data_IF_404717878689
#
_entry.id   IF_404717878689
#
_cell.length_a   1.000
_cell.length_b   1.000
_cell.length_c   1.000
_cell.angle_alpha   90.00
_cell.angle_beta   90.00
_cell.angle_gamma   90.00
#
_symmetry.space_group_name_H-M   'P 1'
#
loop_
_entity.id
_entity.type
_entity.pdbx_description
1 polymer ?
#
# COMPACT_ATOMS: atom_id res chain seq x y z
N UNK A 1 -9.69 51.09 -2.36
CA UNK A 1 -11.32 51.28 -2.83
C UNK A 1 -11.99 50.09 -2.52
N UNK A 2 -13.57 50.42 -2.10
CA UNK A 2 -14.52 49.04 -1.73
C UNK A 2 -14.26 47.76 -2.67
N UNK A 3 -13.88 46.43 -2.20
CA UNK A 3 -14.37 45.24 -2.96
C UNK A 3 -15.41 45.14 -3.01
N UNK A 4 -15.80 45.20 -4.85
CA UNK A 4 -17.00 44.74 -5.19
C UNK A 4 -17.44 42.71 -4.55
N UNK A 5 -18.57 43.33 -4.26
CA UNK A 5 -19.19 41.83 -3.48
C UNK A 5 -19.05 40.73 -4.12
N UNK A 6 -18.65 40.85 -5.71
CA UNK A 6 -19.10 39.50 -6.78
C UNK A 6 -17.09 38.85 -6.50
N UNK A 7 -16.34 40.37 -6.09
CA UNK A 7 -14.74 39.65 -6.13
C UNK A 7 -15.13 38.96 -4.75
N UNK A 8 -14.89 39.53 -3.61
CA UNK A 8 -15.15 39.04 -2.11
C UNK A 8 -15.88 37.17 -2.46
N UNK A 9 -16.82 37.39 -2.94
CA UNK A 9 -17.71 36.15 -2.93
C UNK A 9 -16.68 34.77 -3.83
N UNK A 10 -16.16 35.84 -4.76
CA UNK A 10 -14.85 34.83 -5.59
C UNK A 10 -13.76 34.46 -4.82
N UNK A 11 -13.36 35.32 -4.11
CA UNK A 11 -12.39 34.74 -2.70
C UNK A 11 -12.77 33.93 -1.95
N UNK A 12 -13.81 34.18 -1.45
CA UNK A 12 -14.01 32.63 -0.70
C UNK A 12 -14.21 31.47 -1.18
N UNK A 13 -15.03 31.28 -2.34
CA UNK A 13 -15.20 30.16 -3.40
C UNK A 13 -14.24 29.25 -3.54
N UNK A 14 -12.79 30.42 -3.82
CA UNK A 14 -11.79 29.93 -4.01
C UNK A 14 -11.01 28.91 -2.75
N UNK A 15 -10.86 29.64 -1.88
CA UNK A 15 -10.36 29.24 -0.10
C UNK A 15 -11.23 28.21 0.03
N UNK A 16 -12.46 28.05 -0.25
CA UNK A 16 -13.47 26.77 0.30
C UNK A 16 -13.10 25.42 -0.69
N UNK A 17 -13.10 25.90 -2.29
CA UNK A 17 -12.45 24.59 -2.68
C UNK A 17 -10.90 24.31 -2.81
N UNK A 18 -10.08 24.68 -2.56
CA UNK A 18 -8.60 24.83 -1.83
C UNK A 18 -9.00 23.94 -0.74
N UNK A 19 -9.75 23.85 0.36
CA UNK A 19 -9.78 23.31 1.31
C UNK A 19 -10.35 21.89 0.86
N UNK A 20 -11.50 21.64 0.14
CA UNK A 20 -12.19 20.94 -0.29
C UNK A 20 -11.02 19.49 -1.25
N UNK A 21 -10.63 21.03 -1.83
CA UNK A 21 -9.35 19.80 -2.77
C UNK A 21 -8.21 19.41 -1.62
N UNK A 22 -8.12 19.83 -0.33
CA UNK A 22 -6.93 19.24 -0.12
C UNK A 22 -6.92 18.42 1.01
N UNK A 23 -8.89 18.20 1.28
CA UNK A 23 -9.31 16.83 1.75
C UNK A 23 -9.34 15.90 1.05
N UNK A 24 -9.64 15.97 -0.57
CA UNK A 24 -9.81 14.91 -1.21
C UNK A 24 -8.39 15.02 -1.30
N UNK A 25 -7.21 15.50 -1.45
CA UNK A 25 -5.59 14.61 -1.58
C UNK A 25 -5.63 14.03 -1.11
N UNK A 26 -5.99 14.76 0.75
CA UNK A 26 -5.71 13.72 2.25
C UNK A 26 -6.17 12.26 2.30
N UNK A 27 -7.14 11.97 1.17
CA UNK A 27 -8.23 10.32 1.63
C UNK A 27 -7.10 9.70 0.24
N UNK A 28 -6.85 10.47 -0.78
CA UNK A 28 -5.73 9.62 -1.48
C UNK A 28 -4.63 9.56 -0.96
N UNK A 29 -3.77 10.43 -0.49
CA UNK A 29 -2.00 10.35 0.23
C UNK A 29 -2.84 9.27 1.59
N UNK A 30 -3.65 8.96 2.05
CA UNK A 30 -3.80 7.99 2.97
C UNK A 30 -4.19 6.64 2.23
N UNK A 31 -4.94 6.40 1.76
CA UNK A 31 -4.49 5.51 0.94
C UNK A 31 -3.69 4.96 0.18
N UNK A 32 -2.67 6.08 -0.63
CA UNK A 32 -1.22 5.70 -1.29
C UNK A 32 -0.38 4.66 0.15
N UNK A 33 -0.34 5.69 1.32
CA UNK A 33 0.16 4.87 2.38
C UNK A 33 -0.21 3.73 2.88
N UNK A 34 -1.43 3.53 2.70
CA UNK A 34 -1.70 1.74 2.93
C UNK A 34 -1.18 0.83 1.41
N UNK A 35 -1.53 1.28 0.83
CA UNK A 35 -1.20 0.64 -0.14
C UNK A 35 0.53 0.10 -0.69
N UNK A 36 1.35 1.39 -0.24
CA UNK A 36 2.31 1.21 -0.09
C UNK A 36 3.07 0.58 1.14
N UNK A 37 2.46 0.50 2.13
CA UNK A 37 2.66 -0.62 3.36
C UNK A 37 2.42 -1.54 3.05
N UNK A 38 1.08 -1.90 2.52
CA UNK A 38 0.57 -3.64 2.21
C UNK A 38 1.91 -4.25 1.13
N UNK A 39 2.38 -3.07 0.36
CA UNK A 39 2.87 -4.13 -0.69
C UNK A 39 5.06 -4.38 -0.23
N UNK A 40 5.09 -3.31 0.64
CA UNK A 40 5.91 -3.63 1.81
C UNK A 40 6.19 -5.39 2.91
N UNK A 41 4.90 -5.35 3.23
CA UNK A 41 4.51 -6.63 3.67
C UNK A 41 4.52 -7.52 2.91
N UNK A 42 3.97 -7.87 1.65
CA UNK A 42 3.81 -8.80 0.88
C UNK A 42 5.38 -9.16 0.19
N UNK A 43 6.25 -7.86 0.24
CA UNK A 43 7.81 -7.96 -0.74
C UNK A 43 8.56 -9.07 0.99
N UNK A 44 8.26 -8.62 2.29
CA UNK A 44 8.86 -9.34 3.07
C UNK A 44 7.94 -10.81 3.28
N UNK A 45 6.84 -11.10 2.95
CA UNK A 45 6.33 -12.39 3.03
C UNK A 45 7.06 -13.21 2.34
N UNK A 46 6.97 -12.61 0.95
CA UNK A 46 7.07 -13.33 -0.37
C UNK A 46 8.69 -14.28 -0.46
N UNK A 47 9.16 -13.33 0.67
CA UNK A 47 10.86 -13.85 0.73
C UNK A 47 10.79 -15.27 1.66
N UNK A 48 10.13 -15.20 2.65
CA UNK A 48 9.95 -16.51 3.63
C UNK A 48 9.05 -17.49 3.37
N UNK A 49 7.69 -17.16 2.18
CA UNK A 49 7.09 -18.08 2.23
C UNK A 49 6.74 -18.84 0.51
N UNK A 50 7.13 -17.75 -0.31
CA UNK A 50 7.43 -18.56 -1.42
C UNK A 50 5.55 -18.44 -2.30
N UNK A 51 4.90 -17.63 -2.47
CA UNK A 51 3.87 -17.74 -2.68
C UNK A 51 3.47 -18.71 -4.32
N UNK A 52 2.26 -19.60 -4.11
CA UNK A 52 2.26 -19.39 -5.30
C UNK A 52 1.15 -19.01 -6.21
N UNK A 53 1.20 -19.17 -7.72
CA UNK A 53 0.65 -17.75 -8.58
C UNK A 53 -1.15 -17.47 -8.34
N UNK A 54 -1.54 -18.59 -7.71
CA UNK A 54 -3.09 -18.06 -7.52
C UNK A 54 -3.33 -17.01 -5.92
N UNK A 55 -2.29 -17.62 -5.22
CA UNK A 55 -2.22 -16.81 -3.48
C UNK A 55 -2.08 -15.20 -4.33
N UNK A 56 -0.66 -15.03 -5.23
CA UNK A 56 -0.13 -13.69 -5.79
C UNK A 56 -0.98 -12.94 -6.30
N UNK A 57 -2.36 -13.18 -7.10
CA UNK A 57 -2.86 -12.56 -7.55
C UNK A 57 -3.70 -12.13 -6.37
N UNK A 58 -4.51 -12.84 -5.76
CA UNK A 58 -5.38 -12.82 -4.99
C UNK A 58 -4.62 -11.46 -3.76
N UNK A 59 -3.28 -11.21 -3.99
CA UNK A 59 -3.07 -10.33 -3.04
C UNK A 59 -2.90 -9.77 -3.64
N UNK A 60 -2.74 -9.59 -5.00
CA UNK A 60 -2.34 -8.13 -5.86
C UNK A 60 -3.64 -7.81 -6.04
N UNK A 61 -5.12 -8.58 -6.00
CA UNK A 61 -6.41 -8.06 -6.10
C UNK A 61 -6.53 -6.96 -4.60
N UNK A 62 -6.31 -7.61 -3.29
CA UNK A 62 -6.35 -6.98 -2.33
C UNK A 62 -5.58 -5.65 -2.49
N UNK A 63 -4.15 -5.88 -3.12
CA UNK A 63 -3.50 -4.20 -3.37
C UNK A 63 -4.06 -2.90 -3.56
N UNK A 64 -4.75 -3.54 -4.42
CA UNK A 64 -5.95 -2.68 -5.42
C UNK A 64 -7.19 -2.33 -4.71
N UNK A 65 -7.84 -3.54 -4.08
CA UNK A 65 -8.82 -3.42 -4.20
C UNK A 65 -9.33 -2.74 -2.91
N UNK A 66 -8.26 -2.64 -1.47
CA UNK A 66 -8.63 -2.02 -0.37
C UNK A 66 -8.48 -0.23 -0.36
N UNK A 67 -7.33 -0.45 -1.04
CA UNK A 67 -7.26 1.34 -1.22
C UNK A 67 -8.15 1.88 -2.02
N UNK A 68 -8.54 1.31 -2.97
CA UNK A 68 -9.53 1.91 -3.87
C UNK A 68 -11.20 1.80 -3.03
N UNK A 69 -11.45 1.04 -1.85
CA UNK A 69 -12.41 1.06 -0.91
C UNK A 69 -12.20 2.30 -0.12
N UNK A 70 -11.25 2.42 0.21
CA UNK A 70 -11.28 3.47 1.05
C UNK A 70 -11.14 5.06 0.28
N UNK A 71 -10.62 4.94 -0.65
CA UNK A 71 -10.98 6.23 -1.70
C UNK A 71 -12.66 6.51 -1.95
N UNK A 72 -13.33 5.84 -1.45
CA UNK A 72 -14.35 5.37 -2.40
C UNK A 72 -15.22 5.88 -1.09
N UNK A 73 -14.76 5.15 -0.04
CA UNK A 73 -15.43 5.51 1.04
C UNK A 73 -14.85 6.29 2.01
N UNK A 74 -14.08 7.42 1.76
CA UNK A 74 -13.26 8.56 2.10
C UNK A 74 -14.08 9.74 1.26
N UNK A 75 -14.26 9.84 0.23
CA UNK A 75 -14.61 11.02 -0.59
C UNK A 75 -16.45 10.70 -0.25
N UNK A 76 -17.09 9.92 -0.29
CA UNK A 76 -18.38 9.39 0.16
C UNK A 76 -18.61 10.03 1.39
N UNK A 77 -17.43 10.42 2.48
CA UNK A 77 -18.11 10.65 3.54
C UNK A 77 -17.87 11.93 3.66
N UNK A 78 -16.82 12.78 2.11
CA UNK A 78 -16.72 14.28 2.54
C UNK A 78 -18.07 14.84 1.37
N UNK A 79 -18.61 15.13 2.61
CA UNK A 79 -19.83 15.95 2.68
C UNK A 79 -19.32 17.65 1.98
N UNK A 80 -20.16 17.86 0.74
CA UNK A 80 -19.94 19.52 0.92
C UNK A 80 -20.10 20.62 1.87
N UNK A 81 -19.46 21.01 2.35
CA UNK A 81 -19.41 21.93 3.25
C UNK A 81 -20.29 23.56 2.61
N UNK A 82 -21.37 23.24 3.47
CA UNK A 82 -22.33 24.54 2.42
C UNK A 82 -21.72 25.93 2.46
N UNK A 83 -21.85 26.82 1.60
CA UNK A 83 -21.78 28.17 2.25
C UNK A 83 -21.71 28.56 3.13
N UNK A 84 -22.43 28.59 3.97
CA UNK A 84 -22.96 28.85 5.18
C UNK A 84 -22.36 28.69 6.47
N UNK A 85 -21.89 26.98 6.26
CA UNK A 85 -21.11 26.31 7.25
C UNK A 85 -19.91 26.97 7.19
N UNK A 86 -18.83 27.01 6.13
CA UNK A 86 -17.79 27.25 5.79
C UNK A 86 -17.99 28.74 6.19
N UNK A 87 -18.54 29.57 5.90
CA UNK A 87 -18.45 30.89 6.86
C UNK A 87 -18.46 31.36 8.19
N UNK A 88 -19.24 30.23 8.69
CA UNK A 88 -19.15 30.25 10.24
C UNK A 88 -18.07 29.09 10.99
N UNK A 89 -17.16 28.28 9.99
CA UNK A 89 -16.03 28.36 10.40
C UNK A 89 -15.57 29.37 10.61
N UNK A 90 -14.87 30.11 9.41
CA UNK A 90 -14.37 30.85 9.22
C UNK A 90 -14.57 32.53 10.14
N UNK A 91 -15.87 32.62 10.15
CA UNK A 91 -16.22 33.80 11.66
C UNK A 91 -15.51 33.18 12.70
N UNK A 92 -15.57 31.80 13.24
CA UNK A 92 -15.29 31.63 14.50
C UNK A 92 -13.74 31.20 14.42
N UNK A 93 -12.66 31.20 13.70
CA UNK A 93 -11.50 31.23 13.75
C UNK A 93 -10.40 32.69 13.37
N UNK A 94 -11.83 33.47 13.16
CA UNK A 94 -10.94 34.71 13.10
C UNK A 94 -11.58 36.08 13.85
N UNK A 95 -10.81 36.91 14.47
CA UNK A 95 -11.11 37.96 16.00
C UNK A 95 -11.73 39.04 15.18
N UNK A 96 -12.82 39.15 13.83
CA UNK A 96 -13.08 40.35 13.15
C UNK A 96 -14.72 40.12 13.89
N UNK A 97 -14.99 41.45 14.47
CA UNK A 97 -16.29 41.76 14.96
C UNK A 97 -17.51 41.68 13.84
N UNK A 98 -16.87 42.05 12.93
CA UNK A 98 -18.42 42.44 12.21
C UNK A 98 -18.52 40.92 11.25
N UNK A 99 -18.02 40.23 11.35
CA UNK A 99 -18.04 38.35 10.95
C UNK A 99 -19.42 37.95 11.71
N UNK A 100 -18.95 38.51 13.31
CA UNK A 100 -20.16 38.10 14.10
C UNK A 100 -21.68 38.07 13.72
N UNK A 101 -21.81 39.32 13.37
CA UNK A 101 -23.24 40.09 13.19
C UNK A 101 -24.03 39.08 12.06
N UNK A 102 -23.55 38.77 11.11
CA UNK A 102 -24.11 38.06 10.06
C UNK A 102 -24.34 36.83 10.57
N UNK A 103 -24.08 35.54 11.58
CA UNK A 103 -24.15 34.50 11.89
C UNK A 103 -25.38 34.89 13.01
N UNK A 104 -25.77 36.28 13.60
CA UNK A 104 -27.05 36.31 14.47
C UNK A 104 -28.11 36.47 13.88
N UNK A 105 -28.01 36.35 12.27
CA UNK A 105 -29.41 36.18 11.15
C UNK A 105 -29.67 34.65 11.19
N UNK A 106 -28.63 34.18 11.43
CA UNK A 106 -28.95 32.41 11.29
C UNK A 106 -30.04 31.84 12.35
N UNK A 107 -30.07 32.60 13.69
CA UNK A 107 -30.67 32.10 14.71
C UNK A 107 -32.15 32.59 14.92
N UNK A 108 -32.74 33.35 13.20
CA UNK A 108 -34.04 33.89 13.23
C UNK A 108 -34.57 32.69 12.42
N UNK A 109 -35.59 31.69 12.85
CA UNK A 109 -36.14 30.71 12.41
C UNK A 109 -36.30 30.16 11.34
N UNK A 110 -36.47 31.22 10.09
CA UNK A 110 -36.94 31.26 8.92
C UNK A 110 -36.32 32.34 7.68
N UNK A 111 -34.97 32.11 8.28
CA UNK A 111 -33.79 32.84 7.39
C UNK A 111 -33.98 32.30 6.07
N UNK A 112 -34.36 32.94 4.74
CA UNK A 112 -34.07 32.80 3.93
C UNK A 112 -32.34 32.45 3.17
N UNK A 113 -31.62 31.49 3.04
CA UNK A 113 -30.27 31.02 2.73
C UNK A 113 -29.53 32.16 2.10
N UNK A 114 -30.57 32.71 0.76
CA UNK A 114 -29.83 34.06 0.06
C UNK A 114 -29.94 35.22 0.56
N UNK A 115 -30.74 35.75 1.56
CA UNK A 115 -30.60 36.57 2.70
C UNK A 115 -29.55 36.56 3.19
N UNK A 116 -29.21 35.47 4.06
CA UNK A 116 -27.72 35.15 5.17
C UNK A 116 -26.81 35.25 4.02
N UNK A 117 -26.99 34.69 3.11
CA UNK A 117 -25.45 34.80 1.86
C UNK A 117 -25.21 36.60 1.92
N UNK A 118 -26.28 37.28 1.53
CA UNK A 118 -26.29 38.81 1.17
C UNK A 118 -25.72 39.22 2.15
N UNK A 119 -26.13 39.26 3.61
CA UNK A 119 -25.68 40.12 4.49
C UNK A 119 -24.27 39.49 4.77
N UNK A 120 -24.03 38.24 5.21
CA UNK A 120 -22.75 38.15 4.73
C UNK A 120 -21.99 38.86 4.18
N UNK A 121 -21.88 38.92 2.77
CA UNK A 121 -21.25 39.37 1.32
C UNK A 121 -21.29 40.84 2.30
N UNK A 122 -22.36 41.43 2.12
CA UNK A 122 -22.77 43.45 2.70
C UNK A 122 -21.27 43.06 3.91
N UNK A 123 -21.30 42.74 4.92
CA UNK A 123 -20.54 42.43 6.19
C UNK A 123 -19.28 42.64 6.01
N UNK A 124 -18.70 41.77 4.73
CA UNK A 124 -17.30 41.68 4.45
C UNK A 124 -17.21 42.85 3.55
N UNK A 125 -17.65 43.22 2.96
CA UNK A 125 -17.37 44.42 2.25
C UNK A 125 -17.01 45.77 2.87
N UNK A 126 -17.03 45.72 4.29
CA UNK A 126 -16.39 46.90 5.21
C UNK A 126 -15.51 46.22 5.93
N UNK A 127 -14.92 45.32 5.43
CA UNK A 127 -14.02 44.64 6.20
C UNK A 127 -12.65 44.94 5.38
N UNK A 128 -11.25 45.56 5.54
CA UNK A 128 -10.08 45.45 4.56
C UNK A 128 -9.80 44.87 4.50
N UNK A 129 -9.41 45.00 2.64
CA UNK A 129 -9.57 43.98 1.53
C UNK A 129 -8.14 43.12 1.98
N UNK A 130 -7.01 43.83 2.61
CA UNK A 130 -5.69 43.22 3.10
C UNK A 130 -5.70 42.04 4.51
N UNK A 131 -6.93 42.82 5.11
CA UNK A 131 -7.02 41.90 6.42
C UNK A 131 -8.08 40.43 6.29
N UNK A 132 -9.06 40.62 5.26
CA UNK A 132 -9.45 39.74 4.45
C UNK A 132 -8.85 38.16 3.96
N UNK A 133 -7.83 39.06 3.15
CA UNK A 133 -7.44 38.22 2.38
C UNK A 133 -5.76 37.47 3.23
N UNK A 134 -5.62 37.73 4.64
CA UNK A 134 -4.82 37.45 5.82
C UNK A 134 -5.17 36.42 6.07
N UNK A 135 -6.51 36.73 6.46
CA UNK A 135 -7.55 36.13 7.34
C UNK A 135 -8.01 34.58 6.59
N UNK A 136 -8.03 34.95 5.34
CA UNK A 136 -8.37 33.42 4.78
C UNK A 136 -7.21 32.54 4.47
N UNK A 137 -6.55 33.32 4.04
CA UNK A 137 -5.00 32.25 3.85
C UNK A 137 -4.53 31.87 5.28
N UNK A 138 -4.70 32.50 6.49
CA UNK A 138 -4.47 31.60 7.82
C UNK A 138 -5.35 30.89 8.23
N UNK A 139 -6.90 31.08 7.78
CA UNK A 139 -7.71 30.04 8.06
C UNK A 139 -7.55 28.96 7.15
N UNK A 140 -7.13 29.09 6.23
CA UNK A 140 -6.63 27.93 5.02
C UNK A 140 -5.68 27.17 5.42
N UNK A 141 -4.80 27.59 5.73
CA UNK A 141 -2.90 26.83 6.33
C UNK A 141 -3.31 26.22 7.51
N UNK A 142 -4.09 27.09 8.75
CA UNK A 142 -5.14 26.85 10.00
C UNK A 142 -5.87 25.39 9.57
N UNK A 143 -6.43 25.46 8.51
CA UNK A 143 -7.48 24.40 8.92
C UNK A 143 -6.66 22.53 8.56
N UNK A 144 -7.66 22.21 9.35
CA UNK A 144 -7.33 19.95 9.59
C UNK A 144 -6.77 19.47 8.62
N UNK A 145 -7.39 20.28 7.33
CA UNK A 145 -6.94 19.82 5.84
C UNK A 145 -5.55 20.15 5.27
N UNK A 146 -5.04 21.00 5.43
CA UNK A 146 -3.49 21.72 4.79
C UNK A 146 -2.86 21.26 6.09
N UNK A 147 -2.81 20.98 7.82
CA UNK A 147 -2.18 20.62 8.63
C UNK A 147 -1.75 18.85 8.21
N UNK A 148 -2.88 18.21 8.19
CA UNK A 148 -3.42 17.04 7.83
C UNK A 148 -2.32 16.61 6.57
N UNK A 149 -2.51 17.34 5.32
CA UNK A 149 -1.74 17.19 3.87
C UNK A 149 0.00 17.39 4.40
N UNK A 150 0.24 18.56 4.76
CA UNK A 150 1.47 18.77 5.27
C UNK A 150 2.51 17.07 6.48
N UNK A 151 1.38 17.00 7.21
CA UNK A 151 2.39 15.77 7.63
C UNK A 151 1.95 14.74 6.59
N UNK A 152 0.94 14.19 5.97
CA UNK A 152 0.83 13.02 4.63
C UNK A 152 1.93 12.90 3.69
N UNK A 153 2.37 14.32 3.13
CA UNK A 153 3.22 15.13 2.19
C UNK A 153 4.89 14.02 3.01
N UNK A 154 5.16 14.06 3.98
CA UNK A 154 6.18 13.60 4.78
C UNK A 154 6.21 11.94 5.45
N UNK A 155 5.17 11.74 5.68
CA UNK A 155 4.85 10.13 5.48
C UNK A 155 4.83 9.61 4.41
N UNK A 156 4.25 9.80 3.49
CA UNK A 156 4.33 9.33 2.13
C UNK A 156 6.01 9.29 1.49
N UNK A 157 6.20 10.10 1.38
CA UNK A 157 7.89 10.31 0.88
C UNK A 157 8.69 9.77 1.72
N UNK A 158 8.07 8.97 3.00
CA UNK A 158 9.41 8.40 3.43
C UNK A 158 8.91 6.95 3.72
N UNK A 159 7.64 6.73 3.05
CA UNK A 159 7.37 5.24 2.74
C UNK A 159 7.72 5.02 1.42
N UNK A 160 7.82 5.98 0.70
CA UNK A 160 8.24 5.82 -0.73
C UNK A 160 10.04 5.84 -0.70
N UNK A 161 10.26 6.07 -0.16
CA UNK A 161 11.90 6.10 -0.19
C UNK A 161 12.54 4.69 0.76
N UNK A 162 11.38 4.18 1.84
CA UNK A 162 11.81 2.91 2.40
C UNK A 162 11.44 1.51 1.35
N UNK A 163 9.95 2.11 0.33
CA UNK A 163 9.82 0.87 -0.26
C UNK A 163 11.09 0.86 -1.80
N UNK A 164 11.69 1.53 -1.87
CA UNK A 164 13.25 1.69 -2.57
C UNK A 164 14.16 0.89 -1.99
N UNK A 165 14.11 1.34 -1.01
CA UNK A 165 15.48 0.66 -0.33
C UNK A 165 14.78 -0.70 -0.67
N UNK A 166 14.34 -1.34 0.17
CA UNK A 166 13.35 -3.05 0.24
C UNK A 166 13.39 -3.24 -0.98
N UNK A 167 12.72 -2.34 -2.12
CA UNK A 167 13.11 -3.18 -3.80
C UNK A 167 14.27 -3.26 -3.90
N UNK A 168 15.43 -2.35 -3.39
CA UNK A 168 16.77 -2.87 -4.12
C UNK A 168 17.31 -4.04 -3.16
N UNK A 169 17.12 -3.83 -1.88
CA UNK A 169 17.51 -5.23 -0.67
C UNK A 169 17.27 -6.45 -0.99
N UNK A 170 15.84 -6.34 -1.17
CA UNK A 170 15.36 -7.71 -1.68
C UNK A 170 15.05 -7.63 -3.42
N UNK A 171 15.46 -7.71 -3.57
CA UNK A 171 15.31 -7.63 -5.41
C UNK A 171 14.59 -9.12 -5.64
N UNK A 172 15.13 -10.02 -5.36
CA UNK A 172 14.65 -11.21 -5.67
C UNK A 172 13.07 -11.66 -5.28
N UNK A 173 12.95 -11.16 -4.19
CA UNK A 173 11.31 -11.06 -3.73
C UNK A 173 10.82 -9.92 -4.38
N UNK A 174 11.38 -9.37 -4.77
CA UNK A 174 10.26 -8.16 -6.03
C UNK A 174 10.43 -8.94 -6.90
N UNK A 175 11.45 -9.22 -7.41
CA UNK A 175 11.49 -9.92 -9.57
C UNK A 175 10.35 -11.07 -9.01
N UNK A 176 10.45 -12.08 -8.26
CA UNK A 176 9.68 -13.17 -7.79
C UNK A 176 8.02 -12.87 -7.48
N UNK A 177 7.87 -11.74 -7.06
CA UNK A 177 6.15 -10.66 -6.95
C UNK A 177 5.45 -10.73 -8.20
N UNK A 178 6.47 -9.58 -8.94
CA UNK A 178 6.58 -9.00 -10.44
C UNK A 178 5.95 -10.33 -11.11
N UNK A 179 6.93 -11.10 -10.97
CA UNK A 179 6.41 -12.35 -11.84
C UNK A 179 5.18 -13.27 -11.01
N UNK A 180 3.35 -12.52 -11.26
CA UNK A 180 2.41 -13.34 -10.38
C UNK A 180 1.81 -14.78 -10.99
N UNK A 181 2.57 -15.11 -12.44
CA UNK A 181 2.05 -16.09 -13.33
C UNK A 181 3.09 -17.23 -12.94
N UNK A 182 4.33 -17.10 -12.39
CA UNK A 182 5.16 -17.88 -12.28
C UNK A 182 4.94 -18.71 -10.67
N UNK A 183 5.65 -19.71 -10.64
CA UNK A 183 5.24 -20.63 -9.34
C UNK A 183 6.63 -20.83 -9.02
N UNK A 184 7.69 -20.11 -7.80
CA UNK A 184 8.73 -20.39 -7.42
C UNK A 184 8.96 -21.12 -6.62
N UNK A 185 10.23 -22.28 -7.05
CA UNK A 185 10.13 -23.31 -5.70
C UNK A 185 10.91 -22.62 -4.70
N UNK A 186 11.10 -23.24 -3.79
CA UNK A 186 12.05 -22.40 -2.39
C UNK A 186 13.01 -23.17 -3.03
N UNK A 187 14.66 -22.18 -2.80
CA UNK A 187 15.65 -23.24 -2.90
C UNK A 187 15.83 -23.92 -2.19
N UNK A 188 16.36 -25.20 -2.56
CA UNK A 188 16.82 -26.37 -1.44
C UNK A 188 17.92 -25.92 -0.73
N UNK A 189 17.86 -25.77 1.18
CA UNK A 189 18.80 -24.94 1.82
C UNK A 189 20.15 -26.13 1.80
N UNK A 190 19.83 -27.26 0.89
CA UNK A 190 20.94 -28.53 1.08
C UNK A 190 21.67 -28.55 -0.18
N UNK A 191 23.27 -27.84 0.00
CA UNK A 191 24.13 -28.40 -1.48
C UNK A 191 24.45 -29.51 -1.50
N UNK A 192 24.10 -30.25 -2.15
CA UNK A 192 24.66 -31.83 -2.28
C UNK A 192 25.04 -32.15 -3.54
N UNK A 193 26.10 -33.70 -3.56
CA UNK A 193 26.55 -33.84 -4.86
C UNK A 193 26.29 -35.18 -4.64
N UNK A 194 25.56 -35.51 -5.89
CA UNK A 194 25.55 -37.22 -5.85
C UNK A 194 25.89 -37.40 -6.70
N UNK A 195 26.32 -39.35 -6.39
CA UNK A 195 27.46 -40.01 -6.72
C UNK A 195 26.60 -41.45 -6.72
N UNK A 196 26.98 -42.43 -8.35
CA UNK A 196 27.91 -41.85 -9.55
C UNK A 196 26.47 -40.59 -10.03
N UNK A 197 26.92 -39.78 -10.90
CA UNK A 197 26.16 -38.97 -12.10
C UNK A 197 25.57 -39.97 -12.95
N UNK A 198 25.47 -39.35 -14.42
CA UNK A 198 24.83 -40.61 -15.35
C UNK A 198 26.31 -41.42 -15.82
N UNK A 199 25.45 -42.66 -15.30
CA UNK A 199 26.30 -43.88 -15.72
C UNK A 199 25.33 -44.43 -16.77
N UNK A 200 26.11 -45.29 -17.64
CA UNK A 200 25.53 -46.55 -18.47
C UNK A 200 25.92 -47.90 -17.39
N UNK A 201 25.73 -48.84 -17.26
CA UNK A 201 25.90 -49.74 -16.70
C UNK A 201 25.18 -51.34 -17.89
N UNK A 202 25.91 -52.32 -17.18
CA UNK A 202 25.46 -53.39 -18.02
C UNK A 202 24.07 -54.30 -17.16
N UNK A 203 23.32 -55.02 -17.80
CA UNK A 203 22.07 -55.30 -17.37
C UNK A 203 22.68 -56.13 -16.80
N UNK A 204 21.65 -56.25 -15.49
CA UNK A 204 22.42 -57.36 -14.33
C UNK A 204 23.68 -56.50 -12.97
N UNK A 205 24.16 -55.92 -13.28
CA UNK A 205 24.87 -54.69 -12.62
C UNK A 205 24.14 -54.44 -11.52
N UNK A 206 24.71 -54.71 -10.36
CA UNK A 206 24.25 -53.64 -9.23
C UNK A 206 25.30 -52.26 -8.89
N UNK A 207 24.18 -51.18 -8.50
CA UNK A 207 25.30 -50.29 -8.27
C UNK A 207 24.70 -49.14 -6.96
N UNK A 208 25.21 -48.73 -6.46
CA UNK A 208 24.52 -47.60 -5.06
C UNK A 208 24.35 -46.31 -5.26
N UNK A 209 23.86 -45.75 -4.98
CA UNK A 209 23.56 -43.83 -5.11
C UNK A 209 24.22 -43.63 -3.70
N UNK A 210 25.53 -42.32 -3.69
CA UNK A 210 25.52 -41.58 -2.22
C UNK A 210 25.12 -40.01 -2.85
N UNK A 211 24.89 -39.69 -1.56
CA UNK A 211 24.85 -38.12 -1.42
C UNK A 211 25.67 -37.66 -0.46
N UNK A 212 26.38 -36.80 -0.43
CA UNK A 212 27.18 -36.00 -0.07
C UNK A 212 26.70 -34.57 0.35
N UNK A 213 26.60 -33.98 1.62
CA UNK A 213 25.65 -32.73 1.81
C UNK A 213 27.06 -31.91 2.30
N UNK A 214 26.72 -30.64 2.05
CA UNK A 214 27.83 -29.59 2.40
C UNK A 214 27.40 -28.64 3.31
N UNK A 215 27.24 -28.48 4.52
CA UNK A 215 26.76 -27.67 5.81
C UNK A 215 25.79 -28.49 6.79
N UNK A 216 24.79 -28.20 6.88
CA UNK A 216 23.77 -28.67 7.60
C UNK A 216 23.42 -30.76 7.57
N UNK A 217 23.58 -31.37 8.04
CA UNK A 217 22.88 -32.68 7.40
C UNK A 217 21.44 -32.71 7.74
N UNK A 218 20.77 -32.99 6.43
CA UNK A 218 19.37 -33.42 6.97
C UNK A 218 19.18 -34.95 7.87
N UNK A 219 17.69 -34.52 8.64
CA UNK A 219 17.52 -35.78 9.15
C UNK A 219 17.21 -37.15 8.14
N UNK A 220 16.59 -36.85 6.88
CA UNK A 220 16.17 -38.07 6.20
C UNK A 220 16.69 -37.66 4.79
N UNK A 221 16.92 -38.55 4.14
CA UNK A 221 17.17 -38.51 2.77
C UNK A 221 16.75 -39.62 1.80
N UNK A 222 15.44 -39.03 0.72
CA UNK A 222 14.69 -40.27 -0.08
C UNK A 222 15.52 -40.42 -1.31
N UNK A 223 15.84 -41.58 -1.82
CA UNK A 223 15.92 -41.84 -3.44
C UNK A 223 14.65 -41.70 -4.35
N UNK A 224 14.43 -41.32 -4.82
CA UNK A 224 13.60 -41.14 -6.21
C UNK A 224 13.56 -42.23 -7.28
N UNK A 225 12.76 -42.95 -7.46
CA UNK A 225 13.61 -44.30 -8.87
C UNK A 225 12.60 -44.07 -9.81
N UNK A 226 12.63 -44.20 -10.93
CA UNK A 226 11.39 -44.13 -11.88
C UNK A 226 12.09 -45.00 -13.34
N UNK A 227 11.62 -45.95 -13.46
CA UNK A 227 11.90 -46.68 -14.47
C UNK A 227 10.91 -46.18 -16.01
N UNK A 228 11.22 -45.90 -16.91
CA UNK A 228 10.66 -46.09 -18.21
C UNK A 228 9.02 -46.20 -18.87
N UNK A 229 9.09 -47.27 -17.76
CA UNK A 229 7.70 -48.31 -18.14
C UNK A 229 6.89 -47.75 -16.69
N UNK A 230 7.30 -46.77 -15.61
CA UNK A 230 6.59 -46.75 -14.41
C UNK A 230 6.17 -45.37 -14.81
N UNK A 231 4.77 -45.19 -14.41
CA UNK A 231 4.29 -43.56 -14.28
C UNK A 231 4.47 -43.30 -13.15
N UNK A 232 5.00 -43.60 -11.80
CA UNK A 232 5.39 -43.11 -10.79
C UNK A 232 6.49 -43.42 -10.32
N UNK A 233 6.78 -42.71 -9.32
CA UNK A 233 8.10 -42.53 -8.42
C UNK A 233 8.13 -43.51 -7.32
N UNK A 234 9.16 -44.23 -7.14
CA UNK A 234 9.75 -45.12 -6.30
C UNK A 234 10.27 -44.46 -5.40
N UNK A 235 10.40 -44.39 -3.82
CA UNK A 235 11.16 -43.52 -2.76
C UNK A 235 11.43 -44.64 -2.15
N UNK A 236 13.11 -44.53 -2.07
CA UNK A 236 13.52 -45.52 -0.47
C UNK A 236 14.44 -44.60 -0.08
N UNK A 237 14.20 -44.73 1.24
CA UNK A 237 15.29 -44.02 2.00
C UNK A 237 16.89 -44.27 2.32
N UNK A 238 17.24 -43.79 2.17
CA UNK A 238 19.19 -43.73 2.29
C UNK A 238 19.47 -43.63 3.46
N UNK A 239 20.54 -44.34 3.97
CA UNK A 239 21.20 -45.11 4.97
C UNK A 239 22.61 -44.14 5.32
N UNK A 240 22.65 -43.18 6.23
CA UNK A 240 23.77 -42.19 6.74
C UNK A 240 24.97 -42.79 7.12
N UNK A 241 25.52 -43.63 6.19
CA UNK A 241 27.21 -43.94 6.27
C UNK A 241 28.46 -43.27 6.26
N UNK A 242 29.07 -42.99 7.09
CA UNK A 242 30.72 -42.06 7.18
C UNK A 242 30.03 -40.84 6.81
N UNK A 243 29.17 -39.66 6.92
CA UNK A 243 28.98 -38.19 6.82
C UNK A 243 28.29 -38.41 5.68
N UNK A 244 27.94 -39.49 4.61
CA UNK A 244 27.13 -39.28 3.12
C UNK A 244 26.29 -40.27 3.70
N UNK A 245 25.15 -40.05 2.57
CA UNK A 245 23.57 -40.97 2.63
C UNK A 245 23.93 -41.65 1.40
N UNK A 246 24.10 -43.15 1.83
CA UNK A 246 23.68 -44.26 0.82
C UNK A 246 22.50 -44.98 0.43
N UNK A 247 22.25 -45.18 -0.68
CA UNK A 247 20.78 -46.47 -1.02
C UNK A 247 21.59 -47.99 -0.91
N UNK A 248 20.56 -48.28 -0.39
CA UNK A 248 20.67 -49.74 -0.83
C UNK A 248 21.19 -50.19 -2.30
N UNK A 249 22.02 -51.62 -2.23
CA UNK A 249 22.44 -51.84 -3.86
C UNK A 249 21.18 -51.52 -4.83
N UNK A 250 21.02 -51.75 -5.69
CA UNK A 250 19.92 -51.90 -6.74
C UNK A 250 20.30 -52.85 -7.95
N UNK A 251 19.48 -53.97 -7.98
CA UNK A 251 20.10 -54.72 -9.42
C UNK A 251 19.17 -54.13 -10.41
N UNK A 252 20.16 -54.02 -11.74
CA UNK A 252 19.31 -53.72 -12.89
C UNK A 252 18.29 -54.81 -13.56
N UNK A 253 17.62 -55.67 -12.47
CA UNK A 253 16.83 -56.98 -13.35
C UNK A 253 15.95 -56.31 -13.75
N UNK A 254 15.14 -56.75 -15.01
CA UNK A 254 14.14 -56.40 -15.80
C UNK A 254 12.66 -56.22 -14.65
#
# INVERSE_FOLDING_TARGET
MPQSTQDIRKKLEKTHESIERKQRVNVLGGAGILAFAWLIVLILLEQQVYFDPVTKIVLLILLVSIPAGVIWFGIRKLSPVGFVEFYRQFSRSTDIPELSYALDLEGAKNANPKLIEAAILSNLQQVDPEILDFNLKKFEDGSAASQQLNSRKWILSSVLAFVIVISFTFNDSFSRMSQFWVAFEKPNPFAYIVEPGDITLEQGSSFSVSATFEGELPEEVFLRLKTDVEENYRSRAMELQNGMFVSIPFNLNN
#
